data_IF_689564209671
#
_entry.id   IF_689564209671
#
_cell.length_a   1.000
_cell.length_b   1.000
_cell.length_c   1.000
_cell.angle_alpha   90.00
_cell.angle_beta   90.00
_cell.angle_gamma   90.00
#
_symmetry.space_group_name_H-M   'P 1'
#
loop_
_entity.id
_entity.type
_entity.pdbx_description
1 polymer ?
#
# COMPACT_ATOMS: atom_id res chain seq x y z
N UNK A 1 8.43 3.56 -5.17
CA UNK A 1 8.47 4.81 -4.71
C UNK A 1 10.32 5.26 -5.36
N UNK A 2 10.80 4.60 -3.83
CA UNK A 2 12.26 4.93 -3.38
C UNK A 2 13.05 4.80 -5.12
N UNK A 3 13.22 3.89 -5.64
CA UNK A 3 13.93 3.93 -7.41
C UNK A 3 13.20 5.36 -8.45
N UNK A 4 11.88 5.96 -8.05
CA UNK A 4 11.61 7.30 -8.87
C UNK A 4 12.17 7.91 -8.01
N UNK A 5 12.39 8.26 -6.91
CA UNK A 5 12.43 9.46 -6.12
C UNK A 5 13.97 9.74 -6.28
N UNK A 6 14.71 8.36 -6.27
CA UNK A 6 16.33 7.96 -6.62
C UNK A 6 16.55 8.72 -7.47
N UNK A 7 16.03 8.91 -8.93
CA UNK A 7 15.92 9.29 -10.26
C UNK A 7 16.23 10.53 -10.30
N UNK A 8 14.39 11.47 -9.42
CA UNK A 8 14.25 12.65 -9.57
C UNK A 8 15.48 13.58 -8.75
N UNK A 9 15.54 12.79 -7.20
CA UNK A 9 16.89 13.35 -6.46
C UNK A 9 18.35 13.49 -6.83
N UNK A 10 18.45 12.44 -7.46
CA UNK A 10 19.89 12.21 -7.44
C UNK A 10 20.28 12.01 -9.25
N UNK A 11 19.49 12.89 -10.18
CA UNK A 11 19.30 12.46 -11.43
C UNK A 11 19.71 10.96 -12.20
N UNK A 12 19.90 10.16 -11.16
CA UNK A 12 20.96 8.62 -11.75
C UNK A 12 19.36 7.76 -11.49
N UNK A 13 19.40 6.70 -12.22
CA UNK A 13 18.33 6.21 -12.31
C UNK A 13 19.18 4.61 -10.88
N UNK A 14 18.38 3.60 -10.25
CA UNK A 14 18.63 3.02 -9.51
C UNK A 14 18.76 1.56 -10.58
N UNK A 15 20.30 0.88 -10.47
CA UNK A 15 19.53 -0.70 -10.86
C UNK A 15 19.02 -1.51 -10.21
N UNK A 16 18.82 -1.42 -9.15
CA UNK A 16 18.45 -2.42 -7.98
C UNK A 16 17.67 -2.22 -7.22
N UNK A 17 16.76 -2.22 -7.02
CA UNK A 17 16.31 -2.53 -4.94
C UNK A 17 16.52 -3.59 -4.03
N UNK A 18 16.71 -3.70 -2.73
CA UNK A 18 17.13 -4.52 -1.92
C UNK A 18 16.19 -3.97 -0.69
N UNK A 19 15.76 -5.31 -0.29
CA UNK A 19 14.82 -4.90 1.14
C UNK A 19 15.16 -6.07 2.02
N UNK A 20 15.56 -5.56 3.18
CA UNK A 20 15.84 -6.17 4.53
C UNK A 20 15.00 -6.48 5.49
N UNK A 21 14.64 -7.93 5.52
CA UNK A 21 13.84 -7.98 6.49
C UNK A 21 14.78 -7.93 7.84
N UNK A 22 14.03 -7.81 8.97
CA UNK A 22 15.11 -7.52 10.22
C UNK A 22 14.61 -8.59 11.34
N UNK A 23 13.75 -9.47 10.55
CA UNK A 23 12.97 -9.90 11.89
C UNK A 23 13.87 -11.49 11.91
N UNK A 24 13.75 -12.11 12.95
CA UNK A 24 14.89 -13.53 13.09
C UNK A 24 15.16 -14.73 12.42
N UNK A 25 13.68 -14.41 11.19
CA UNK A 25 13.69 -15.26 9.70
C UNK A 25 14.22 -14.61 8.26
N UNK A 26 15.11 -13.16 8.80
CA UNK A 26 14.85 -12.37 8.02
C UNK A 26 15.72 -12.76 6.86
N UNK A 27 14.53 -12.76 5.50
CA UNK A 27 15.11 -12.76 3.75
C UNK A 27 15.58 -11.74 3.43
N UNK A 28 16.37 -11.46 2.62
CA UNK A 28 16.73 -10.53 2.04
C UNK A 28 16.17 -11.07 0.38
N UNK A 29 15.47 -9.55 -0.01
CA UNK A 29 15.03 -9.48 -1.49
C UNK A 29 15.95 -8.33 -1.93
N UNK A 30 16.20 -9.30 -3.40
CA UNK A 30 16.91 -8.40 -4.25
C UNK A 30 16.54 -8.21 -5.48
N UNK A 31 15.78 -7.14 -6.29
CA UNK A 31 15.35 -7.47 -7.42
C UNK A 31 16.07 -5.59 -8.51
N UNK A 32 15.55 -6.71 -9.83
CA UNK A 32 15.91 -5.02 -10.96
C UNK A 32 15.05 -4.27 -10.94
N UNK A 33 15.25 -3.10 -10.93
CA UNK A 33 14.39 -1.96 -11.52
C UNK A 33 14.42 -2.07 -12.75
N UNK A 34 12.51 -2.49 -13.34
CA UNK A 34 12.53 -2.67 -14.60
C UNK A 34 12.17 -0.94 -14.90
N UNK A 35 12.01 -0.44 -16.20
CA UNK A 35 11.76 0.63 -16.65
C UNK A 35 10.38 1.15 -17.12
N UNK A 36 9.14 0.13 -17.51
CA UNK A 36 8.05 -0.25 -17.49
C UNK A 36 7.11 -0.20 -16.04
N UNK A 37 7.92 -0.90 -15.18
CA UNK A 37 8.16 -0.35 -13.19
C UNK A 37 7.80 0.89 -12.74
N UNK A 38 8.70 1.40 -13.33
CA UNK A 38 8.51 2.79 -12.70
C UNK A 38 7.65 4.09 -13.54
N UNK A 39 7.47 3.64 -15.10
CA UNK A 39 6.51 4.64 -14.93
C UNK A 39 5.22 3.91 -14.78
N UNK A 40 5.09 2.65 -14.16
CA UNK A 40 3.91 2.54 -13.63
C UNK A 40 3.27 3.10 -12.33
N UNK A 41 4.30 3.04 -11.40
CA UNK A 41 4.51 3.68 -10.17
C UNK A 41 4.44 5.21 -10.34
N UNK A 42 5.21 5.69 -11.42
CA UNK A 42 4.77 7.37 -11.10
C UNK A 42 3.39 7.34 -11.72
N UNK A 43 2.67 6.98 -12.50
CA UNK A 43 1.08 7.27 -12.76
C UNK A 43 0.35 6.91 -11.51
N UNK A 44 0.71 5.71 -10.74
CA UNK A 44 -0.04 5.65 -9.97
C UNK A 44 0.25 6.91 -8.61
N UNK A 45 1.38 7.29 -8.79
CA UNK A 45 1.22 8.38 -7.56
C UNK A 45 0.72 9.55 -8.00
N UNK A 46 0.55 9.69 -9.44
CA UNK A 46 -0.39 10.81 -9.68
C UNK A 46 -1.72 10.73 -9.78
N UNK A 47 -2.49 9.71 -10.08
CA UNK A 47 -3.56 9.06 -9.99
C UNK A 47 -4.41 8.82 -8.37
N UNK A 48 -3.35 8.83 -7.34
CA UNK A 48 -3.63 9.05 -5.84
C UNK A 48 -3.20 10.45 -5.48
N UNK A 49 -2.66 11.01 -6.00
CA UNK A 49 -2.19 12.89 -5.57
C UNK A 49 -3.72 13.25 -5.77
N UNK A 50 -3.75 12.88 -7.57
CA UNK A 50 -5.41 13.73 -8.18
C UNK A 50 -6.28 13.19 -7.15
N UNK A 51 -7.01 12.46 -7.04
CA UNK A 51 -7.48 11.58 -5.99
C UNK A 51 -7.97 11.83 -4.62
N UNK A 52 -7.27 12.40 -4.07
CA UNK A 52 -6.65 13.11 -2.88
C UNK A 52 -7.08 14.25 -2.54
N UNK A 53 -6.66 15.18 -3.87
CA UNK A 53 -7.36 16.57 -4.22
C UNK A 53 -8.37 16.76 -4.15
N UNK A 54 -8.84 16.28 -5.32
CA UNK A 54 -10.29 15.92 -5.94
C UNK A 54 -11.23 15.37 -4.92
N UNK A 55 -11.19 14.64 -3.35
CA UNK A 55 -11.66 14.22 -2.19
C UNK A 55 -12.53 12.85 -2.67
N UNK A 56 -11.46 12.25 -3.78
CA UNK A 56 -12.24 10.80 -4.11
C UNK A 56 -11.19 9.61 -2.86
N UNK A 57 -12.17 9.74 -2.46
CA UNK A 57 -11.39 8.31 -1.55
C UNK A 57 -12.57 7.19 -1.62
N UNK A 58 -11.47 6.49 -3.12
CA UNK A 58 -12.38 4.92 -3.53
C UNK A 58 -12.07 4.09 -2.44
N UNK A 59 -13.16 3.16 -2.37
CA UNK A 59 -13.62 2.13 -1.02
C UNK A 59 -13.31 0.78 -2.32
N UNK A 60 -13.34 -1.02 -1.90
CA UNK A 60 -12.98 -1.55 -2.28
C UNK A 60 -14.65 -2.07 -2.61
N UNK A 61 -14.93 -2.33 -3.68
CA UNK A 61 -16.48 -2.81 -4.26
C UNK A 61 -17.28 -3.59 -3.11
N UNK A 62 -16.29 -4.35 -2.43
CA UNK A 62 -17.09 -5.47 -1.38
C UNK A 62 -16.35 -5.53 -0.19
N UNK A 63 -17.09 -6.36 0.77
CA UNK A 63 -16.24 -6.29 1.84
C UNK A 63 -15.02 -7.77 1.40
N UNK A 64 -13.95 -7.44 1.83
CA UNK A 64 -12.76 -8.51 1.62
C UNK A 64 -11.58 -8.96 2.82
N UNK A 65 -11.18 -9.26 2.99
CA UNK A 65 -9.81 -9.48 3.76
C UNK A 65 -9.20 -8.03 4.22
N UNK A 66 -8.61 -7.73 3.43
CA UNK A 66 -8.09 -6.29 3.58
C UNK A 66 -9.67 -5.43 4.66
N UNK A 67 -10.64 -5.38 4.23
CA UNK A 67 -11.32 -4.74 4.98
C UNK A 67 -11.23 -5.26 6.69
N UNK A 68 -11.53 -6.57 6.84
CA UNK A 68 -11.20 -7.05 7.93
C UNK A 68 -9.90 -6.52 8.86
N UNK A 69 -8.79 -6.54 8.46
CA UNK A 69 -7.73 -5.83 9.26
C UNK A 69 -8.07 -4.32 9.21
N UNK A 70 -8.72 -3.41 8.16
CA UNK A 70 -8.40 -2.05 8.10
C UNK A 70 -9.14 -1.53 9.72
N UNK A 71 -8.52 -0.39 9.91
CA UNK A 71 -8.88 0.32 11.21
C UNK A 71 -9.64 1.10 10.94
N UNK A 72 -9.39 1.89 9.69
CA UNK A 72 -11.06 2.64 9.45
C UNK A 72 -12.01 2.08 8.42
N UNK A 73 -12.18 0.97 8.87
CA UNK A 73 -13.10 -0.10 8.13
C UNK A 73 -14.68 0.68 8.48
N UNK A 74 -15.16 1.23 10.04
CA UNK A 74 -16.25 1.72 10.12
C UNK A 74 -16.65 2.58 10.00
N UNK A 75 -15.90 3.46 9.26
CA UNK A 75 -16.10 5.08 8.40
C UNK A 75 -15.90 4.64 7.30
N UNK A 76 -15.80 3.80 6.44
CA UNK A 76 -15.55 3.69 5.22
C UNK A 76 -16.88 2.64 4.93
N UNK A 77 -16.73 1.68 5.18
CA UNK A 77 -18.44 1.30 5.48
C UNK A 77 -19.42 0.71 6.78
N UNK A 78 -20.63 -0.43 6.19
CA UNK A 78 -20.89 -0.67 7.35
C UNK A 78 -20.16 -2.42 7.59
N UNK A 79 -19.14 -2.81 8.61
CA UNK A 79 -18.91 -4.06 9.02
C UNK A 79 -19.88 -4.66 8.85
N UNK A 80 -19.70 -6.43 8.10
CA UNK A 80 -20.99 -7.24 8.30
C UNK A 80 -20.85 -7.92 9.95
N UNK A 81 -21.90 -8.46 10.12
CA UNK A 81 -22.13 -9.01 11.43
C UNK A 81 -21.23 -9.71 11.98
N UNK A 82 -20.89 -10.90 11.49
CA UNK A 82 -19.92 -11.80 11.77
C UNK A 82 -18.41 -11.52 11.32
N UNK A 83 -17.95 -10.44 10.73
CA UNK A 83 -16.68 -9.70 10.97
C UNK A 83 -16.85 -8.67 12.24
N UNK A 84 -17.62 -7.73 12.14
CA UNK A 84 -17.33 -7.11 13.52
C UNK A 84 -17.48 -7.88 14.87
N UNK A 85 -17.40 -9.25 15.62
CA UNK A 85 -17.57 -9.88 16.29
C UNK A 85 -15.88 -10.28 16.53
N UNK A 86 -15.15 -11.15 15.23
CA UNK A 86 -13.85 -10.89 15.40
C UNK A 86 -12.78 -9.87 15.98
N UNK A 87 -13.69 -8.39 15.13
CA UNK A 87 -12.55 -7.54 15.28
C UNK A 87 -12.71 -6.88 15.94
N UNK A 88 -13.90 -6.92 17.09
CA UNK A 88 -13.72 -6.70 18.52
C UNK A 88 -12.91 -7.38 19.15
N UNK A 89 -12.96 -8.99 19.34
CA UNK A 89 -12.15 -9.61 19.79
C UNK A 89 -10.81 -9.27 19.40
N UNK A 90 -10.13 -8.77 18.27
CA UNK A 90 -9.06 -8.45 18.18
C UNK A 90 -8.41 -6.53 18.69
N UNK A 91 -9.46 -5.87 18.84
CA UNK A 91 -9.02 -4.72 19.20
C UNK A 91 -9.35 -5.01 20.48
N UNK A 92 -9.58 -5.59 21.49
CA UNK A 92 -10.04 -5.39 22.92
C UNK A 92 -11.05 -4.36 23.63
N UNK A 93 -12.01 -4.34 22.76
CA UNK A 93 -13.15 -3.70 22.84
C UNK A 93 -14.47 -3.69 22.91
#
# INVERSE_FOLDING_TARGET
MYAVGCEELAGTRADLIEVLNLDEEGKTIREEVEGPLLVGVRARIKEAGDSLRDNQLPRLPVWSEPCGKCDLAELCRDVPAVARRDRRAATGR
#
